data_IF_065028043444
#
_entry.id   IF_065028043444
#
_cell.length_a   1.000
_cell.length_b   1.000
_cell.length_c   1.000
_cell.angle_alpha   90.00
_cell.angle_beta   90.00
_cell.angle_gamma   90.00
#
_symmetry.space_group_name_H-M   'P 1'
#
loop_
_entity.id
_entity.type
_entity.pdbx_description
1 polymer ?
#
# COMPACT_ATOMS: atom_id res chain seq x y z
N UNK A 1 37.99 10.75 -14.40
CA UNK A 1 36.91 11.44 -14.34
C UNK A 1 35.26 10.91 -14.82
N UNK A 2 35.44 10.28 -14.03
CA UNK A 2 34.06 9.47 -13.80
C UNK A 2 32.90 9.97 -12.87
N UNK A 3 33.70 10.20 -11.54
CA UNK A 3 33.19 10.75 -10.21
C UNK A 3 32.43 12.15 -10.51
N UNK A 4 32.50 12.97 -11.58
CA UNK A 4 31.33 14.09 -11.39
C UNK A 4 30.28 14.29 -12.31
N UNK A 5 30.44 12.87 -13.12
CA UNK A 5 29.18 12.89 -13.86
C UNK A 5 27.88 11.88 -12.67
N UNK A 6 27.80 11.50 -12.22
CA UNK A 6 27.32 10.74 -10.88
C UNK A 6 26.79 11.91 -10.12
N UNK A 7 27.33 13.17 -9.84
CA UNK A 7 27.04 14.14 -8.76
C UNK A 7 25.92 14.95 -9.82
N UNK A 8 25.85 15.23 -10.83
CA UNK A 8 24.91 16.05 -11.82
C UNK A 8 23.66 15.15 -11.78
N UNK A 9 23.31 13.76 -11.71
CA UNK A 9 22.27 13.24 -12.44
C UNK A 9 21.43 12.57 -11.35
N UNK A 10 21.82 12.88 -10.01
CA UNK A 10 21.46 12.85 -8.63
C UNK A 10 21.01 13.91 -7.93
N UNK A 11 19.67 13.89 -8.24
CA UNK A 11 18.65 15.29 -7.31
C UNK A 11 19.04 14.65 -5.59
N UNK A 12 20.24 15.38 -5.68
CA UNK A 12 20.65 15.02 -3.30
C UNK A 12 19.40 15.53 -2.61
N UNK A 13 18.37 16.49 -3.41
CA UNK A 13 17.33 17.33 -2.54
C UNK A 13 16.31 16.24 -2.08
N UNK A 14 16.17 15.89 -3.68
CA UNK A 14 15.01 15.29 -3.74
C UNK A 14 15.08 13.59 -2.98
N UNK A 15 16.13 13.51 -2.70
CA UNK A 15 16.64 12.12 -1.85
C UNK A 15 16.74 12.42 -0.29
N UNK A 16 17.68 13.53 -0.20
CA UNK A 16 17.88 13.75 1.67
C UNK A 16 16.89 14.38 2.03
N UNK A 17 15.73 14.93 1.15
CA UNK A 17 14.63 15.69 2.65
C UNK A 17 13.86 14.14 2.96
N UNK A 18 13.23 13.41 2.02
CA UNK A 18 12.68 12.64 2.48
C UNK A 18 13.12 11.15 3.50
N UNK A 19 14.53 11.14 3.29
CA UNK A 19 15.61 10.53 4.50
C UNK A 19 15.81 11.14 5.62
N UNK A 20 15.93 12.57 5.51
CA UNK A 20 16.30 13.59 6.54
C UNK A 20 14.77 13.01 7.64
N UNK A 21 13.32 13.71 6.79
CA UNK A 21 12.04 13.52 7.55
C UNK A 21 11.98 12.08 8.48
N UNK A 22 12.24 11.20 7.57
CA UNK A 22 12.05 9.73 7.92
C UNK A 22 13.15 9.53 9.20
N UNK A 23 14.14 9.58 9.02
CA UNK A 23 15.38 9.75 10.34
C UNK A 23 14.55 10.56 11.95
N UNK A 24 14.63 11.78 11.38
CA UNK A 24 14.35 12.77 12.32
C UNK A 24 12.55 12.15 12.94
N UNK A 25 11.40 11.56 12.30
CA UNK A 25 10.52 10.84 13.02
C UNK A 25 11.16 9.52 13.56
N UNK A 26 11.83 8.67 13.16
CA UNK A 26 12.58 7.97 13.84
C UNK A 26 12.95 7.91 14.86
N UNK A 27 13.85 9.22 15.47
CA UNK A 27 14.65 9.66 16.38
C UNK A 27 13.62 10.13 17.69
N UNK A 28 12.66 11.07 17.03
CA UNK A 28 11.52 11.19 17.99
C UNK A 28 10.65 10.23 18.41
N UNK A 29 10.83 9.04 18.09
CA UNK A 29 10.00 7.76 18.18
C UNK A 29 10.93 6.90 19.05
N UNK A 30 12.27 7.13 19.01
CA UNK A 30 13.30 6.56 20.48
C UNK A 30 13.33 7.36 21.63
N UNK A 31 13.08 8.88 21.17
CA UNK A 31 13.23 9.61 22.62
C UNK A 31 12.37 9.85 23.40
N UNK A 32 10.89 9.89 22.89
CA UNK A 32 9.70 9.96 23.15
C UNK A 32 8.52 8.47 22.99
N UNK A 33 9.08 7.47 23.41
CA UNK A 33 8.09 6.35 23.19
C UNK A 33 6.67 6.59 23.55
N UNK A 34 6.80 6.96 24.69
CA UNK A 34 4.84 7.30 25.16
C UNK A 34 4.03 8.10 24.36
N UNK A 35 5.14 9.41 24.55
CA UNK A 35 4.47 10.59 23.69
C UNK A 35 4.06 10.02 22.30
N UNK A 36 5.29 9.51 21.54
CA UNK A 36 4.59 8.97 20.28
C UNK A 36 3.43 7.87 19.95
N UNK A 37 3.49 6.62 21.07
CA UNK A 37 2.35 5.83 21.01
C UNK A 37 0.75 6.48 21.37
N UNK A 38 1.08 7.71 22.18
CA UNK A 38 -0.34 8.45 21.99
C UNK A 38 -0.92 9.31 20.76
N UNK A 39 0.07 10.01 20.34
CA UNK A 39 -0.09 10.60 18.92
C UNK A 39 -0.17 9.51 17.90
N UNK A 40 0.03 8.84 17.47
CA UNK A 40 -0.24 7.55 16.73
C UNK A 40 -1.43 6.80 17.18
N UNK A 41 -1.68 6.41 18.47
CA UNK A 41 -3.27 6.33 18.77
C UNK A 41 -4.24 7.08 18.26
N UNK A 42 -4.01 8.49 18.27
CA UNK A 42 -5.20 9.08 18.48
C UNK A 42 -5.25 9.35 16.51
N UNK A 43 -3.95 9.75 15.83
CA UNK A 43 -3.75 9.60 15.19
C UNK A 43 -4.66 8.46 14.00
N UNK A 44 -4.24 7.37 14.10
CA UNK A 44 -4.94 6.17 13.85
C UNK A 44 -6.24 6.14 14.19
N UNK A 45 -7.11 6.43 15.49
CA UNK A 45 -8.22 6.21 15.78
C UNK A 45 -8.84 7.49 14.66
N UNK A 46 -8.77 8.58 14.51
CA UNK A 46 -8.96 9.75 13.83
C UNK A 46 -9.21 9.04 12.18
N UNK A 47 -8.05 8.67 12.08
CA UNK A 47 -7.76 8.30 10.30
C UNK A 47 -8.65 6.84 10.00
N UNK A 48 -8.33 6.11 10.71
CA UNK A 48 -8.97 4.49 10.81
C UNK A 48 -10.49 4.40 10.89
N UNK A 49 -10.40 4.98 12.44
CA UNK A 49 -12.00 4.63 12.33
C UNK A 49 -12.89 5.22 12.17
N UNK A 50 -12.41 6.56 12.00
CA UNK A 50 -13.42 7.76 11.85
C UNK A 50 -13.63 7.56 10.37
N UNK A 51 -12.76 7.72 9.66
CA UNK A 51 -12.90 7.32 7.87
C UNK A 51 -12.91 6.37 7.08
N UNK A 52 -13.31 5.04 8.08
CA UNK A 52 -13.31 3.94 7.62
C UNK A 52 -13.98 3.18 6.54
N UNK A 53 -14.85 3.96 6.88
CA UNK A 53 -16.44 3.94 5.73
C UNK A 53 -16.35 4.81 4.66
N UNK A 54 -15.53 5.82 4.77
CA UNK A 54 -14.60 6.23 3.45
C UNK A 54 -13.98 6.07 2.73
N UNK A 55 -13.11 5.20 3.18
CA UNK A 55 -12.01 4.58 3.06
C UNK A 55 -12.35 3.16 2.37
N UNK A 56 -13.59 2.20 2.94
CA UNK A 56 -14.73 1.23 1.97
C UNK A 56 -15.02 1.22 0.56
N UNK A 57 -16.03 2.63 0.89
CA UNK A 57 -16.26 3.57 -0.05
C UNK A 57 -15.61 4.16 -1.38
N UNK A 58 -14.68 4.36 -1.08
CA UNK A 58 -13.16 5.05 -2.14
C UNK A 58 -13.08 3.43 -2.77
N UNK A 59 -12.49 2.62 -1.41
CA UNK A 59 -11.72 1.59 -2.38
C UNK A 59 -12.94 0.37 -3.45
N UNK A 60 -14.40 0.47 -2.85
CA UNK A 60 -15.09 -0.25 -4.04
C UNK A 60 -15.20 0.81 -5.34
N UNK A 61 -15.05 1.89 -5.22
CA UNK A 61 -15.63 3.23 -6.15
C UNK A 61 -14.10 2.86 -6.93
N UNK A 62 -12.90 2.74 -6.39
CA UNK A 62 -12.06 2.37 -7.71
C UNK A 62 -11.55 1.62 -8.36
N UNK A 63 -12.11 0.18 -7.54
CA UNK A 63 -12.01 -1.22 -8.07
C UNK A 63 -13.27 -1.02 -9.25
N UNK A 64 -14.54 -0.07 -9.40
CA UNK A 64 -15.82 0.09 -10.02
C UNK A 64 -15.18 0.64 -11.26
N UNK A 65 -14.34 1.89 -11.18
CA UNK A 65 -13.81 2.90 -12.32
C UNK A 65 -12.57 2.31 -12.77
N UNK A 66 -11.92 0.86 -12.27
CA UNK A 66 -11.05 0.39 -12.88
C UNK A 66 -11.61 -0.89 -13.84
N UNK A 67 -12.26 -1.18 -13.61
CA UNK A 67 -13.01 -2.39 -14.00
C UNK A 67 -13.94 -1.69 -15.08
N UNK A 68 -14.75 -0.56 -15.09
CA UNK A 68 -15.17 -0.12 -16.00
C UNK A 68 -14.01 1.00 -17.13
N UNK A 69 -13.36 0.98 -16.80
CA UNK A 69 -12.24 1.68 -17.56
C UNK A 69 -11.52 0.45 -18.43
N UNK A 70 -11.48 -0.78 -17.56
CA UNK A 70 -11.02 -1.91 -18.53
C UNK A 70 -11.76 -2.17 -19.75
N UNK A 71 -12.95 -2.40 -19.34
CA UNK A 71 -13.86 -3.60 -20.53
C UNK A 71 -14.65 -2.05 -21.28
N UNK A 72 -14.21 -0.71 -20.89
CA UNK A 72 -14.39 0.19 -21.94
C UNK A 72 -13.99 0.43 -22.76
N UNK A 73 -14.38 1.54 -23.69
CA UNK A 73 -13.50 1.94 -25.78
C UNK A 73 -12.20 2.44 -24.44
N UNK A 74 -12.20 3.02 -23.19
CA UNK A 74 -10.73 3.55 -22.51
C UNK A 74 -9.87 2.27 -22.44
N UNK A 75 -10.02 1.66 -22.10
CA UNK A 75 -9.16 -0.04 -21.98
C UNK A 75 -8.31 -0.20 -23.30
N UNK A 76 -8.61 0.42 -24.16
CA UNK A 76 -7.51 0.06 -25.70
C UNK A 76 -7.00 1.56 -25.86
N UNK A 77 -6.61 2.47 -25.40
CA UNK A 77 -5.89 3.25 -25.40
C UNK A 77 -4.66 2.59 -25.31
N UNK A 78 -3.44 3.20 -26.39
CA UNK A 78 -1.85 3.01 -25.74
C UNK A 78 -1.43 4.27 -25.12
N UNK A 79 -0.83 3.94 -24.35
CA UNK A 79 -0.05 5.29 -23.01
C UNK A 79 1.42 4.94 -23.63
N UNK A 80 1.86 6.17 -24.63
CA UNK A 80 3.13 6.27 -24.72
C UNK A 80 3.12 6.17 -26.44
N UNK A 81 4.34 6.29 -27.19
CA UNK A 81 4.67 6.13 -28.00
C UNK A 81 4.73 4.55 -28.55
N UNK A 82 5.15 3.79 -27.81
CA UNK A 82 5.81 2.43 -28.10
C UNK A 82 4.84 1.69 -28.96
N UNK A 83 5.02 0.75 -29.75
CA UNK A 83 3.95 0.28 -30.83
C UNK A 83 3.68 -1.29 -30.18
N UNK A 84 4.84 -1.65 -29.48
CA UNK A 84 4.94 -2.72 -29.18
C UNK A 84 5.38 -2.65 -27.29
N UNK A 85 4.24 -3.83 -26.20
CA UNK A 85 4.54 -3.83 -25.41
C UNK A 85 6.56 -3.93 -24.90
N UNK A 86 6.73 -3.28 -24.10
CA UNK A 86 8.80 -3.49 -23.67
C UNK A 86 9.02 -4.75 -23.31
N UNK A 87 7.66 -5.25 -22.51
CA UNK A 87 7.54 -6.08 -21.33
C UNK A 87 6.57 -7.11 -22.02
N UNK A 88 7.22 -8.51 -21.44
CA UNK A 88 5.90 -9.76 -21.76
C UNK A 88 5.16 -9.29 -20.49
N UNK A 89 3.47 -9.69 -20.43
CA UNK A 89 2.37 -10.14 -19.41
C UNK A 89 2.69 -10.18 -18.52
N UNK A 90 3.63 -11.46 -18.40
CA UNK A 90 4.16 -12.35 -17.33
C UNK A 90 5.27 -11.35 -16.42
N UNK A 91 6.56 -10.97 -17.07
CA UNK A 91 7.00 -10.08 -16.55
C UNK A 91 6.84 -8.86 -16.24
N UNK A 92 5.97 -8.24 -17.14
CA UNK A 92 5.29 -6.74 -16.13
C UNK A 92 4.52 -7.54 -14.94
N UNK A 93 3.38 -8.00 -15.09
CA UNK A 93 2.81 -8.57 -13.96
C UNK A 93 3.75 -8.58 -12.70
N UNK A 94 4.85 -9.61 -12.68
CA UNK A 94 5.75 -9.98 -11.50
C UNK A 94 6.36 -8.74 -11.37
N UNK A 95 6.66 -7.79 -12.19
CA UNK A 95 7.71 -6.21 -11.65
C UNK A 95 6.29 -5.47 -10.62
N UNK A 96 5.07 -5.45 -11.34
CA UNK A 96 4.39 -4.77 -10.37
C UNK A 96 3.96 -5.34 -9.28
N UNK A 97 4.06 -6.80 -9.27
CA UNK A 97 3.50 -7.51 -8.00
C UNK A 97 4.84 -7.26 -7.13
N UNK A 98 5.63 -7.50 -7.15
CA UNK A 98 6.95 -7.29 -6.14
C UNK A 98 7.54 -6.18 -5.93
N UNK A 99 7.08 -4.93 -6.06
CA UNK A 99 7.27 -3.59 -6.36
C UNK A 99 6.33 -2.96 -5.00
N UNK A 100 4.96 -3.59 -5.23
CA UNK A 100 4.00 -3.21 -4.59
C UNK A 100 3.79 -4.20 -3.46
N UNK A 101 3.52 -5.27 -3.74
CA UNK A 101 2.76 -5.84 -2.85
C UNK A 101 3.88 -7.00 -2.13
N UNK A 102 4.72 -7.92 -2.51
CA UNK A 102 5.77 -8.30 -2.36
C UNK A 102 5.99 -8.28 -0.79
N UNK A 103 6.54 -7.55 -0.34
CA UNK A 103 6.92 -7.22 1.33
C UNK A 103 5.68 -7.04 2.08
N UNK A 104 4.33 -6.43 1.81
CA UNK A 104 3.28 -6.42 2.69
C UNK A 104 2.92 -8.15 2.96
N UNK A 105 2.58 -8.41 2.09
CA UNK A 105 2.48 -9.62 1.49
C UNK A 105 2.94 -11.07 2.37
N UNK A 106 4.71 -10.69 2.43
CA UNK A 106 5.69 -11.67 3.19
C UNK A 106 5.05 -11.20 4.79
N UNK A 107 5.04 -10.28 4.93
CA UNK A 107 5.38 -9.45 6.19
C UNK A 107 3.73 -9.79 6.50
N UNK A 108 3.06 -9.39 6.44
CA UNK A 108 1.59 -9.66 7.27
C UNK A 108 1.16 -11.44 6.98
N UNK A 109 1.85 -12.12 5.96
CA UNK A 109 1.23 -13.58 5.88
C UNK A 109 0.96 -14.12 7.64
N UNK A 110 2.75 -13.74 7.73
CA UNK A 110 3.42 -14.37 9.39
C UNK A 110 2.74 -14.05 10.56
N UNK A 111 1.97 -12.39 10.74
CA UNK A 111 2.23 -11.77 11.85
C UNK A 111 0.22 -11.40 11.86
N UNK A 112 -0.40 -11.48 10.40
CA UNK A 112 -1.96 -10.69 10.56
C UNK A 112 -3.00 -11.66 11.21
N UNK A 113 -2.70 -12.85 11.52
CA UNK A 113 -3.77 -13.73 12.04
C UNK A 113 -3.31 -13.62 13.85
N UNK A 114 -2.13 -13.03 14.21
CA UNK A 114 -2.08 -12.82 15.67
C UNK A 114 -2.70 -11.31 15.90
N UNK A 115 -2.65 -10.10 15.21
CA UNK A 115 -3.29 -9.22 15.14
C UNK A 115 -4.68 -9.15 15.27
N UNK A 116 -5.21 -10.13 14.29
CA UNK A 116 -7.14 -10.12 14.55
C UNK A 116 -7.18 -11.11 15.80
N UNK A 117 -6.44 -12.44 16.20
CA UNK A 117 -6.46 -12.88 17.21
C UNK A 117 -6.64 -12.31 18.36
N UNK A 118 -6.41 -11.10 18.98
CA UNK A 118 -6.64 -9.97 20.27
C UNK A 118 -8.01 -9.11 19.59
N UNK A 119 -8.32 -9.27 18.17
CA UNK A 119 -9.45 -8.35 18.14
C UNK A 119 -11.19 -8.66 18.78
N UNK A 120 -11.35 -7.45 19.61
CA UNK A 120 -13.02 -8.23 20.57
C UNK A 120 -13.77 -8.32 19.38
N UNK A 121 -13.83 -8.24 18.27
CA UNK A 121 -14.77 -8.67 17.01
C UNK A 121 -14.95 -9.89 17.16
N UNK A 122 -13.38 -10.68 17.11
CA UNK A 122 -13.22 -11.81 16.26
C UNK A 122 -13.63 -12.78 18.02
N UNK A 123 -13.35 -12.30 19.18
CA UNK A 123 -14.13 -12.64 20.24
C UNK A 123 -15.27 -13.28 20.28
N UNK A 124 -15.81 -12.33 19.74
CA UNK A 124 -17.67 -11.76 19.81
C UNK A 124 -18.22 -12.90 18.57
N UNK A 125 -17.76 -13.06 17.54
CA UNK A 125 -17.87 -13.97 16.74
C UNK A 125 -17.43 -15.30 17.07
N UNK A 126 -17.03 -15.82 18.12
CA UNK A 126 -16.56 -17.47 18.29
C UNK A 126 -15.47 -17.68 18.02
N UNK A 127 -14.40 -16.83 18.94
CA UNK A 127 -12.99 -17.14 19.23
C UNK A 127 -12.22 -16.84 17.94
N UNK A 128 -10.88 -16.78 18.35
CA UNK A 128 -9.60 -17.03 17.65
C UNK A 128 -9.37 -18.05 16.88
N UNK A 129 -9.70 -19.11 17.04
CA UNK A 129 -9.20 -20.68 16.25
C UNK A 129 -10.28 -20.52 14.82
N UNK A 130 -11.73 -19.80 14.99
CA UNK A 130 -12.65 -19.93 13.72
C UNK A 130 -12.07 -18.47 12.76
N UNK A 131 -12.06 -17.63 13.22
CA UNK A 131 -11.59 -16.56 12.51
C UNK A 131 -10.05 -15.82 12.27
N UNK A 132 -9.50 -16.29 13.72
CA UNK A 132 -8.08 -15.44 13.26
C UNK A 132 -7.56 -15.59 11.76
N UNK A 133 -7.80 -16.76 11.29
CA UNK A 133 -7.00 -17.18 9.66
C UNK A 133 -7.68 -16.63 9.00
N UNK A 134 -9.13 -16.87 8.89
CA UNK A 134 -10.02 -16.38 8.22
C UNK A 134 -10.17 -14.79 7.80
N UNK A 135 -10.53 -13.76 9.06
CA UNK A 135 -9.92 -12.35 8.32
C UNK A 135 -8.92 -11.76 7.53
N UNK A 136 -7.52 -12.29 7.67
CA UNK A 136 -6.58 -11.52 6.32
C UNK A 136 -7.41 -11.80 5.12
N UNK A 137 -7.86 -13.42 4.98
CA UNK A 137 -8.90 -12.75 3.37
C UNK A 137 -8.99 -12.17 3.39
N UNK A 138 -9.90 -11.28 4.47
CA UNK A 138 -11.35 -10.59 3.29
C UNK A 138 -10.47 -8.87 3.69
N UNK A 139 -9.46 -9.13 4.23
CA UNK A 139 -8.26 -7.82 4.48
C UNK A 139 -7.89 -7.03 3.62
N UNK A 140 -7.49 -8.38 2.70
CA UNK A 140 -6.93 -8.04 1.18
C UNK A 140 -7.86 -9.06 0.08
N UNK A 141 -9.00 -8.56 0.69
CA UNK A 141 -10.03 -8.23 -0.44
C UNK A 141 -10.14 -7.02 -1.25
N UNK A 142 -11.39 -7.17 -2.59
CA UNK A 142 -11.34 -6.27 -3.41
C UNK A 142 -11.01 -4.87 -2.85
N UNK A 143 -11.15 -4.43 -1.63
CA UNK A 143 -10.69 -3.27 -1.19
C UNK A 143 -9.50 -2.64 -1.14
N UNK A 144 -8.98 -3.61 -0.27
CA UNK A 144 -7.23 -3.46 -0.29
C UNK A 144 -6.55 -3.26 -1.88
N UNK A 145 -7.02 -4.32 -2.82
CA UNK A 145 -6.35 -4.25 -4.29
C UNK A 145 -6.62 -3.24 -4.83
N UNK A 146 -8.08 -2.53 -4.51
CA UNK A 146 -8.19 -1.04 -5.43
C UNK A 146 -7.36 0.41 -4.81
N UNK A 147 -6.83 -0.05 -3.65
CA UNK A 147 -5.82 0.85 -3.53
C UNK A 147 -4.30 0.81 -4.34
N UNK A 148 -4.06 -0.59 -4.11
CA UNK A 148 -2.85 -0.85 -5.01
C UNK A 148 -2.73 -0.71 -6.32
N UNK A 149 -4.33 -0.32 -6.95
CA UNK A 149 -4.25 -0.53 -8.02
C UNK A 149 -4.29 1.40 -8.71
N UNK A 150 -4.40 2.18 -7.53
CA UNK A 150 -4.21 3.70 -8.04
C UNK A 150 -2.69 4.02 -8.12
N UNK A 151 -2.11 3.25 -7.54
CA UNK A 151 -0.51 3.20 -6.84
C UNK A 151 0.21 2.36 -8.87
N UNK A 152 -0.66 1.66 -9.17
CA UNK A 152 -0.35 1.03 -10.60
C UNK A 152 -0.44 2.17 -11.43
N UNK A 153 -1.65 2.39 -11.70
CA UNK A 153 -1.89 3.49 -12.39
C UNK A 153 -0.77 4.72 -12.41
N UNK A 154 -0.88 5.27 -11.14
CA UNK A 154 -0.03 6.49 -11.25
C UNK A 154 1.77 6.02 -11.65
N UNK A 155 2.03 5.23 -11.43
CA UNK A 155 3.86 4.87 -11.60
C UNK A 155 3.74 4.25 -13.40
N UNK A 156 2.14 4.08 -14.00
CA UNK A 156 2.15 3.43 -14.88
C UNK A 156 1.98 4.38 -16.45
N UNK A 157 2.21 5.79 -15.69
CA UNK A 157 2.15 6.97 -16.20
C UNK A 157 3.43 7.77 -16.26
#
# INVERSE_FOLDING_TARGET
>A
MKKNTLKKELDWVSMLVPLAIVLTVCALFMIFPEGSKLVLSVVRGFLGDDFGLYYALLGVGIVGCTLYIAFSKFGKIKLGDCEKPQYRSFQWGTMIFTSTMAADILFYSLCEWALYANESQVEMMGGMQKWASTYPLFHWGPIAWGFYIVLAVAFGF
#
